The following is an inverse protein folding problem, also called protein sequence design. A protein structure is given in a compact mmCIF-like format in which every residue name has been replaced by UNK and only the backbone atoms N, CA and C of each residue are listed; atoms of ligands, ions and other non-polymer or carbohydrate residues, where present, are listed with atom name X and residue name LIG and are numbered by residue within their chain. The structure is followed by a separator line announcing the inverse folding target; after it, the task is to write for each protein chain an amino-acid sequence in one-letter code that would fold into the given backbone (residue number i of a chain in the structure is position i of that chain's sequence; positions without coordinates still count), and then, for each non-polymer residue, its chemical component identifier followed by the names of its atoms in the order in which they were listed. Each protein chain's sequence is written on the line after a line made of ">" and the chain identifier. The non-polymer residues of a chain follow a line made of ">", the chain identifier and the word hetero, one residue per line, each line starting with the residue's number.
data_IF_808416211661
#
_entry.id   IF_808416211661
#
_cell.length_a   1.000
_cell.length_b   1.000
_cell.length_c   1.000
_cell.angle_alpha   90.00
_cell.angle_beta   90.00
_cell.angle_gamma   90.00
#
_symmetry.space_group_name_H-M   'P 1'
#
loop_
_entity.id
_entity.type
_entity.pdbx_description
1 polymer ?
#
# COMPACT_ATOMS: atom_id res chain seq x y z
N UNK A 1 -24.16 -40.64 12.18
CA UNK A 1 -22.92 -39.78 12.19
C UNK A 1 -23.20 -38.93 11.05
N UNK A 2 -22.80 -37.56 10.75
CA UNK A 2 -23.01 -37.02 9.79
C UNK A 2 -21.51 -36.91 8.89
N UNK A 3 -21.79 -36.92 7.97
CA UNK A 3 -20.92 -36.60 6.84
C UNK A 3 -19.71 -35.61 6.75
N UNK A 4 -18.42 -35.50 6.67
CA UNK A 4 -17.63 -33.86 6.70
C UNK A 4 -18.11 -33.33 5.10
N UNK A 5 -19.02 -32.36 5.14
CA UNK A 5 -18.83 -31.57 4.05
C UNK A 5 -17.08 -31.51 3.61
N UNK A 6 -16.96 -31.64 2.50
CA UNK A 6 -15.50 -31.25 2.29
C UNK A 6 -15.29 -29.59 1.97
N UNK A 7 -15.18 -29.06 2.95
CA UNK A 7 -14.72 -27.51 3.32
C UNK A 7 -14.13 -26.68 1.42
N UNK A 8 -14.57 -26.21 0.86
CA UNK A 8 -14.11 -25.46 -0.06
C UNK A 8 -13.40 -24.85 0.64
N UNK A 9 -11.79 -25.34 0.60
CA UNK A 9 -10.76 -24.34 1.16
C UNK A 9 -10.56 -22.92 0.45
N UNK A 10 -11.13 -21.71 1.27
CA UNK A 10 -12.10 -21.18 1.25
C UNK A 10 -10.89 -20.20 0.08
N UNK A 11 -11.21 -19.47 -1.10
CA UNK A 11 -10.90 -18.64 -1.79
C UNK A 11 -10.03 -17.79 -1.13
N UNK A 12 -10.26 -17.27 0.14
CA UNK A 12 -9.79 -16.44 1.71
C UNK A 12 -8.16 -16.70 1.95
N UNK A 13 -7.31 -17.23 0.73
CA UNK A 13 -6.63 -16.62 1.11
C UNK A 13 -5.30 -16.09 0.05
N UNK A 14 -6.24 -15.98 -0.40
CA UNK A 14 -5.74 -14.36 -1.75
C UNK A 14 -4.94 -13.17 -1.37
N UNK A 15 -3.66 -13.57 -0.81
CA UNK A 15 -3.35 -12.35 0.16
C UNK A 15 -3.82 -11.08 -1.25
N UNK A 16 -4.32 -9.89 -0.06
CA UNK A 16 -4.92 -9.00 -0.76
C UNK A 16 -3.22 -7.97 -0.46
N UNK A 17 -2.76 -6.91 -2.05
CA UNK A 17 -2.27 -5.97 -1.89
C UNK A 17 -2.66 -5.11 -2.79
N UNK A 18 -1.97 -4.08 -2.01
CA UNK A 18 -2.10 -2.55 -2.48
C UNK A 18 -1.22 -1.82 -3.24
N UNK A 19 -1.89 -0.97 -4.59
CA UNK A 19 -0.54 0.05 -5.14
C UNK A 19 -1.15 1.16 -4.94
N UNK A 20 -0.06 1.85 -4.82
CA UNK A 20 -0.18 3.56 -4.58
C UNK A 20 0.57 3.85 -6.30
N UNK A 21 -0.84 4.60 -6.75
CA UNK A 21 -0.82 5.56 -8.16
C UNK A 21 -0.67 7.06 -8.29
N UNK A 22 -0.48 7.70 -8.94
CA UNK A 22 -0.88 8.81 -9.53
C UNK A 22 -0.65 9.79 -8.19
N UNK A 23 0.04 9.74 -7.62
CA UNK A 23 0.30 10.93 -6.77
C UNK A 23 0.96 11.91 -6.58
N UNK A 24 0.42 12.99 -6.96
CA UNK A 24 0.97 14.04 -7.80
C UNK A 24 0.62 15.33 -6.82
N UNK A 25 1.28 16.70 -6.22
CA UNK A 25 0.82 17.94 -5.42
C UNK A 25 1.23 19.07 -6.48
N UNK A 26 0.39 19.64 -6.61
CA UNK A 26 0.44 21.09 -7.39
C UNK A 26 1.69 22.02 -6.91
N UNK A 27 2.58 22.06 -7.51
CA UNK A 27 3.88 22.84 -6.90
C UNK A 27 3.75 23.81 -6.09
N UNK A 28 2.77 24.85 -6.09
CA UNK A 28 2.61 25.79 -5.21
C UNK A 28 2.00 25.02 -3.73
N UNK A 29 1.85 23.75 -3.63
CA UNK A 29 1.24 23.34 -2.66
C UNK A 29 2.30 22.26 -1.80
N UNK A 30 3.46 21.86 -2.50
CA UNK A 30 4.63 20.77 -2.31
C UNK A 30 5.07 21.38 -0.85
N UNK A 31 5.47 20.75 0.00
CA UNK A 31 6.75 21.25 1.17
C UNK A 31 5.05 21.44 2.41
N UNK A 32 4.39 20.64 2.23
CA UNK A 32 3.06 21.01 3.25
C UNK A 32 2.18 20.10 4.19
N UNK A 33 3.07 18.94 3.60
CA UNK A 33 2.76 17.76 3.91
C UNK A 33 1.68 16.77 3.70
N UNK A 34 1.29 17.32 2.01
CA UNK A 34 -0.40 16.40 1.57
C UNK A 34 -0.05 15.28 1.34
N UNK A 35 1.26 15.20 0.39
CA UNK A 35 1.19 13.49 -0.04
C UNK A 35 1.44 12.79 1.52
N UNK A 36 1.97 13.30 2.66
CA UNK A 36 2.36 12.36 3.34
C UNK A 36 1.10 11.95 4.24
N UNK A 37 -0.01 12.87 4.30
CA UNK A 37 -1.02 12.77 4.91
C UNK A 37 -2.11 11.72 4.05
N UNK A 38 -2.40 11.81 3.09
CA UNK A 38 -3.24 11.17 1.81
C UNK A 38 -2.39 9.73 1.62
N UNK A 39 -0.80 9.87 2.11
CA UNK A 39 -0.66 7.98 2.07
C UNK A 39 -0.76 7.61 3.58
N UNK A 40 -0.94 8.29 4.27
CA UNK A 40 -0.93 7.65 6.17
C UNK A 40 -2.47 7.55 5.77
N UNK A 41 -3.50 8.13 5.09
CA UNK A 41 -4.71 7.56 5.36
C UNK A 41 -4.79 6.32 4.39
N UNK A 42 -4.34 6.46 3.16
CA UNK A 42 -4.31 5.18 2.51
C UNK A 42 -3.46 3.98 2.86
N UNK A 43 -2.77 4.03 4.03
CA UNK A 43 -2.37 2.77 4.53
C UNK A 43 -2.87 2.49 5.68
N UNK A 44 -3.59 3.21 6.29
CA UNK A 44 -4.66 3.07 7.25
C UNK A 44 -5.86 2.22 6.53
N UNK A 45 -6.10 2.57 5.82
CA UNK A 45 -7.58 1.90 4.77
C UNK A 45 -7.18 0.62 3.89
N UNK A 46 -5.29 0.42 3.94
CA UNK A 46 -5.56 -0.77 3.73
C UNK A 46 -5.10 -1.88 4.83
N UNK A 47 -4.38 -1.31 5.61
CA UNK A 47 -4.30 -2.22 6.68
C UNK A 47 -5.92 -2.75 7.49
N UNK A 48 -6.85 -1.72 7.39
CA UNK A 48 -8.15 -2.36 7.88
C UNK A 48 -8.85 -3.37 6.99
N UNK A 49 -8.81 -3.32 5.74
CA UNK A 49 -9.28 -4.43 4.68
C UNK A 49 -7.83 -5.72 4.39
N UNK A 50 -7.08 -5.68 5.39
CA UNK A 50 -5.75 -7.07 5.33
C UNK A 50 -5.17 -7.08 4.04
N UNK A 51 -4.93 -5.83 3.34
CA UNK A 51 -3.53 -5.98 3.01
C UNK A 51 -2.56 -6.06 3.20
N UNK A 52 -1.21 -7.40 2.84
CA UNK A 52 -0.21 -7.54 3.42
C UNK A 52 0.59 -7.00 2.80
N UNK A 53 1.12 -6.27 1.71
CA UNK A 53 1.67 -6.30 0.46
C UNK A 53 1.23 -4.46 0.35
N UNK A 54 2.16 -3.33 0.15
CA UNK A 54 1.52 -2.24 -0.74
C UNK A 54 2.88 -2.10 -1.73
N UNK A 55 2.82 -1.86 -2.88
CA UNK A 55 4.21 -1.17 -3.51
C UNK A 55 3.85 0.33 -4.58
N UNK A 56 4.49 0.70 -4.36
CA UNK A 56 4.75 2.02 -5.58
C UNK A 56 5.62 1.94 -6.14
N UNK A 57 5.66 3.30 -7.26
CA UNK A 57 6.55 3.74 -7.95
C UNK A 57 7.09 5.25 -7.45
N UNK A 58 8.28 4.90 -6.94
CA UNK A 58 8.55 6.68 -6.52
C UNK A 58 9.71 7.15 -7.83
N UNK A 59 9.55 8.51 -8.09
CA UNK A 59 10.33 9.13 -8.40
C UNK A 59 11.68 9.33 -7.99
N UNK A 60 12.75 9.99 -8.68
CA UNK A 60 13.77 9.97 -7.37
C UNK A 60 13.56 11.55 -6.81
N UNK A 61 12.61 12.17 -7.00
CA UNK A 61 12.03 13.59 -5.56
C UNK A 61 11.37 12.94 -4.90
N UNK A 62 10.46 12.21 -4.76
CA UNK A 62 9.64 11.41 -3.63
C UNK A 62 10.35 10.50 -3.43
N UNK A 63 11.10 9.78 -3.66
CA UNK A 63 12.03 8.36 -3.01
C UNK A 63 12.40 8.82 -1.20
N UNK A 64 12.67 9.88 -1.02
CA UNK A 64 13.05 10.52 0.24
C UNK A 64 11.98 9.99 1.61
N UNK A 65 10.96 10.76 0.27
CA UNK A 65 9.54 10.90 1.66
C UNK A 65 8.75 9.67 1.98
N UNK A 66 8.44 8.57 0.63
CA UNK A 66 8.36 7.03 0.84
C UNK A 66 9.16 6.13 2.19
N UNK A 67 10.38 6.33 1.44
CA UNK A 67 11.54 6.07 2.87
C UNK A 67 11.26 6.41 4.06
N UNK A 68 10.96 6.83 4.22
CA UNK A 68 10.67 7.75 5.81
C UNK A 68 9.14 7.47 6.49
N UNK A 69 8.78 6.86 5.27
CA UNK A 69 7.01 6.02 5.73
C UNK A 69 7.44 4.52 5.87
N UNK A 70 8.61 3.80 5.54
CA UNK A 70 9.07 2.67 5.94
C UNK A 70 8.98 1.59 5.07
N UNK A 71 8.56 2.49 3.43
CA UNK A 71 8.87 1.91 2.10
C UNK A 71 10.58 1.32 2.18
N UNK A 72 10.84 0.30 1.08
CA UNK A 72 11.55 -0.65 0.58
C UNK A 72 12.32 -0.77 -0.31
N UNK A 73 13.23 -0.40 -1.26
CA UNK A 73 13.63 -0.76 -2.57
C UNK A 73 13.20 -2.10 -2.45
N UNK A 74 12.44 -2.45 -3.78
CA UNK A 74 12.34 -3.75 -4.48
C UNK A 74 13.42 -4.59 -4.75
N UNK A 75 13.92 -3.61 -5.60
CA UNK A 75 15.06 -3.95 -6.30
C UNK A 75 16.37 -2.28 -6.76
N UNK A 76 17.21 -2.36 -6.81
CA UNK A 76 18.12 -1.65 -6.80
C UNK A 76 17.35 -0.28 -8.16
N UNK A 77 17.32 0.72 -8.03
CA UNK A 77 16.82 1.49 -9.11
C UNK A 77 18.52 2.10 -9.79
#
# INVERSE_FOLDING_TARGET
>A
MPRPAAAAAPLAALALFGFVLNVCTDPTQRRRGHVRACTEALLGWFDAHGVTRVDLHATAEAEPLYRRLGFRPRHPQ
#
